data_IF_912529246462
#
_entry.id   IF_912529246462
#
_cell.length_a   1.000
_cell.length_b   1.000
_cell.length_c   1.000
_cell.angle_alpha   90.00
_cell.angle_beta   90.00
_cell.angle_gamma   90.00
#
_symmetry.space_group_name_H-M   'P 1'
#
loop_
_entity.id
_entity.type
_entity.pdbx_description
1 polymer ?
#
# COMPACT_ATOMS: atom_id res chain seq x y z
N UNK A 1 -18.73 -29.25 -84.07
CA UNK A 1 -18.56 -27.98 -83.78
C UNK A 1 -17.77 -27.95 -82.39
N UNK A 2 -16.29 -28.27 -82.03
CA UNK A 2 -16.04 -28.41 -80.66
C UNK A 2 -15.36 -26.59 -80.00
N UNK A 3 -16.11 -26.37 -79.59
CA UNK A 3 -15.47 -25.21 -78.69
C UNK A 3 -13.96 -25.84 -78.02
N UNK A 4 -12.75 -25.34 -77.96
CA UNK A 4 -12.03 -25.51 -76.98
C UNK A 4 -12.08 -24.39 -75.94
N UNK A 5 -12.23 -24.57 -75.04
CA UNK A 5 -12.57 -23.91 -73.59
C UNK A 5 -10.68 -23.57 -73.30
N UNK A 6 -10.10 -22.22 -73.77
CA UNK A 6 -9.10 -21.90 -73.43
C UNK A 6 -8.72 -21.80 -71.16
N UNK A 7 -7.80 -22.87 -71.16
CA UNK A 7 -7.67 -22.52 -69.51
C UNK A 7 -6.47 -21.18 -69.55
N UNK A 8 -7.02 -20.49 -69.13
CA UNK A 8 -6.55 -19.44 -68.40
C UNK A 8 -5.25 -19.47 -67.60
N UNK A 9 -3.93 -20.15 -67.76
CA UNK A 9 -3.02 -20.43 -66.55
C UNK A 9 -2.70 -19.32 -66.09
N UNK A 10 -3.47 -18.98 -64.53
CA UNK A 10 -2.76 -18.17 -63.53
C UNK A 10 -1.13 -17.95 -63.49
N UNK A 11 -0.49 -16.64 -64.36
CA UNK A 11 1.35 -17.16 -63.57
C UNK A 11 1.08 -16.38 -62.04
N UNK A 12 1.97 -17.11 -61.37
CA UNK A 12 2.37 -17.05 -60.17
C UNK A 12 3.05 -15.83 -60.16
N UNK A 13 2.49 -14.44 -59.86
CA UNK A 13 3.43 -13.28 -59.79
C UNK A 13 4.94 -13.66 -58.65
N UNK A 14 5.95 -13.75 -59.57
CA UNK A 14 7.43 -14.32 -58.41
C UNK A 14 7.47 -13.03 -57.71
N UNK A 15 7.50 -13.12 -56.72
CA UNK A 15 7.76 -11.89 -55.03
C UNK A 15 9.30 -11.07 -55.60
N UNK A 16 8.97 -9.90 -56.07
CA UNK A 16 10.59 -9.59 -56.25
C UNK A 16 11.73 -9.72 -54.88
N UNK A 17 12.76 -9.86 -54.86
CA UNK A 17 13.77 -10.67 -54.17
C UNK A 17 13.64 -9.54 -52.91
N UNK A 18 13.25 -8.36 -52.74
CA UNK A 18 13.19 -7.26 -51.61
C UNK A 18 12.19 -7.87 -50.69
N UNK A 19 10.69 -7.92 -51.58
CA UNK A 19 9.80 -8.33 -50.82
C UNK A 19 9.80 -9.56 -50.03
N UNK A 20 10.65 -10.70 -50.42
CA UNK A 20 11.03 -11.90 -50.07
C UNK A 20 11.66 -11.72 -48.73
N UNK A 21 12.76 -10.74 -48.58
CA UNK A 21 13.77 -10.48 -47.88
C UNK A 21 13.29 -9.22 -46.70
N UNK A 22 12.06 -8.77 -47.20
CA UNK A 22 11.40 -8.09 -45.73
C UNK A 22 10.18 -8.90 -44.87
N UNK A 23 9.55 -9.52 -45.92
CA UNK A 23 8.35 -10.35 -45.34
C UNK A 23 9.40 -11.73 -44.56
N UNK A 24 10.84 -12.00 -44.71
CA UNK A 24 11.79 -12.89 -43.73
C UNK A 24 12.21 -12.33 -42.39
N UNK A 25 12.64 -10.89 -42.94
CA UNK A 25 12.99 -10.06 -41.73
C UNK A 25 11.82 -9.82 -40.55
N UNK A 26 10.08 -9.33 -41.00
CA UNK A 26 8.91 -9.53 -40.19
C UNK A 26 8.70 -10.79 -39.77
N UNK A 27 8.55 -11.73 -40.42
CA UNK A 27 8.61 -12.67 -39.49
C UNK A 27 9.60 -13.56 -38.42
N UNK A 28 11.10 -13.06 -38.89
CA UNK A 28 11.64 -13.34 -37.85
C UNK A 28 11.98 -12.01 -36.82
N UNK A 29 11.04 -11.20 -36.96
CA UNK A 29 11.09 -10.44 -36.03
C UNK A 29 9.92 -10.54 -34.82
N UNK A 30 8.89 -11.28 -35.78
CA UNK A 30 7.46 -11.84 -34.80
C UNK A 30 7.55 -12.76 -34.04
N UNK A 31 8.57 -13.79 -34.85
CA UNK A 31 9.10 -15.38 -34.05
C UNK A 31 10.13 -14.94 -32.70
N UNK A 32 10.49 -13.74 -32.81
CA UNK A 32 11.89 -12.65 -31.80
C UNK A 32 10.76 -12.38 -30.38
N UNK A 33 9.40 -11.90 -31.03
CA UNK A 33 8.68 -11.07 -30.24
C UNK A 33 8.07 -11.92 -29.31
N UNK A 34 7.07 -13.41 -29.73
CA UNK A 34 6.67 -13.96 -29.51
C UNK A 34 7.99 -15.04 -28.64
N UNK A 35 9.25 -15.18 -28.82
CA UNK A 35 9.86 -16.01 -27.96
C UNK A 35 10.57 -15.30 -26.67
N UNK A 36 10.20 -13.82 -26.97
CA UNK A 36 9.93 -13.12 -25.52
C UNK A 36 9.11 -13.02 -24.81
N UNK A 37 7.72 -12.99 -25.19
CA UNK A 37 6.97 -13.16 -24.20
C UNK A 37 6.59 -14.13 -23.57
N UNK A 38 6.89 -15.47 -24.29
CA UNK A 38 6.87 -16.60 -23.80
C UNK A 38 7.68 -17.33 -23.04
N UNK A 39 9.20 -17.23 -23.53
CA UNK A 39 10.12 -17.41 -22.60
C UNK A 39 11.19 -16.56 -21.82
N UNK A 40 10.00 -15.62 -20.86
CA UNK A 40 10.21 -14.10 -20.24
C UNK A 40 9.28 -14.50 -19.39
N UNK A 41 8.16 -15.70 -18.94
CA UNK A 41 6.65 -15.79 -18.15
C UNK A 41 7.66 -15.48 -17.00
N UNK A 42 7.19 -14.24 -16.11
CA UNK A 42 7.01 -14.45 -14.45
C UNK A 42 6.79 -15.15 -13.85
N UNK A 43 7.56 -16.53 -13.21
CA UNK A 43 6.72 -17.03 -12.37
C UNK A 43 7.39 -17.09 -11.04
N UNK A 44 8.20 -16.72 -10.49
CA UNK A 44 8.65 -16.44 -8.75
C UNK A 44 9.18 -15.08 -8.89
N UNK A 45 8.96 -14.09 -7.79
CA UNK A 45 9.41 -13.10 -7.34
C UNK A 45 9.85 -13.68 -5.99
N UNK A 46 11.21 -13.58 -5.44
CA UNK A 46 11.65 -13.42 -3.95
C UNK A 46 12.02 -11.82 -3.71
N UNK A 47 11.95 -11.55 -2.12
CA UNK A 47 12.12 -10.18 -2.17
C UNK A 47 12.88 -10.19 -1.32
N UNK A 48 13.10 -8.82 -0.79
CA UNK A 48 14.36 -8.26 0.49
C UNK A 48 13.54 -7.38 0.87
N UNK A 49 12.54 -7.28 2.28
CA UNK A 49 12.31 -6.28 2.35
C UNK A 49 12.80 -5.98 3.54
N UNK A 50 12.75 -4.39 3.95
CA UNK A 50 13.33 -3.50 4.89
C UNK A 50 12.71 -3.99 6.51
N UNK A 51 11.39 -3.82 6.39
CA UNK A 51 10.29 -4.40 7.31
C UNK A 51 9.53 -5.65 7.36
N UNK A 52 9.66 -6.16 6.87
CA UNK A 52 9.14 -7.50 7.07
C UNK A 52 7.53 -7.90 6.81
N UNK A 53 7.03 -6.30 6.89
CA UNK A 53 5.07 -6.51 7.06
C UNK A 53 4.86 -7.88 6.36
N UNK A 54 5.23 -8.00 5.27
CA UNK A 54 4.75 -8.54 3.52
C UNK A 54 5.85 -9.81 3.75
N UNK A 55 4.85 -10.95 3.17
CA UNK A 55 5.24 -12.05 2.77
C UNK A 55 5.90 -12.37 1.50
N UNK A 56 7.10 -13.24 1.19
CA UNK A 56 7.48 -13.59 -0.62
C UNK A 56 6.08 -13.86 -1.02
N UNK A 57 4.96 -14.81 -0.39
CA UNK A 57 3.58 -15.45 -0.90
C UNK A 57 2.80 -14.14 -1.03
N UNK A 58 2.42 -12.75 -0.53
CA UNK A 58 1.51 -11.77 -0.29
C UNK A 58 1.88 -11.10 -1.53
N UNK A 59 3.57 -10.79 -1.23
CA UNK A 59 4.10 -9.81 -2.61
C UNK A 59 4.17 -10.70 -4.35
N UNK A 60 4.44 -12.05 -4.39
CA UNK A 60 3.94 -12.66 -5.55
C UNK A 60 2.50 -12.94 -6.07
N UNK A 61 1.41 -12.69 -5.05
CA UNK A 61 -0.26 -12.56 -5.84
C UNK A 61 -0.25 -11.43 -5.94
N UNK A 62 0.34 -10.27 -5.14
CA UNK A 62 -0.01 -9.31 -6.00
C UNK A 62 0.60 -8.29 -6.90
N UNK A 63 1.59 -8.58 -7.21
CA UNK A 63 2.41 -8.45 -8.70
C UNK A 63 1.65 -9.21 -9.40
N UNK A 64 1.27 -10.70 -9.48
CA UNK A 64 0.32 -11.23 -10.48
C UNK A 64 -1.11 -10.63 -10.48
N UNK A 65 -1.85 -9.76 -9.64
CA UNK A 65 -3.16 -9.14 -9.36
C UNK A 65 -2.69 -7.61 -10.57
N UNK A 66 -1.28 -6.99 -10.56
CA UNK A 66 -1.30 -5.96 -11.41
C UNK A 66 -1.09 -6.46 -12.66
N UNK A 67 -0.70 -7.79 -12.85
CA UNK A 67 -0.89 -8.24 -14.38
C UNK A 67 0.59 -8.20 -14.76
N UNK A 68 1.72 -8.24 -13.76
CA UNK A 68 3.18 -8.32 -14.28
C UNK A 68 3.21 -9.56 -14.63
N UNK A 69 3.63 -9.91 -15.83
CA UNK A 69 4.02 -11.13 -16.40
C UNK A 69 4.83 -11.34 -17.23
N UNK A 70 5.57 -10.53 -17.50
CA UNK A 70 6.89 -10.75 -18.20
C UNK A 70 8.10 -9.68 -17.47
N UNK A 71 9.24 -11.12 -16.93
CA UNK A 71 10.11 -10.72 -16.60
C UNK A 71 11.16 -9.89 -17.14
N UNK A 72 11.13 -9.79 -18.66
CA UNK A 72 12.19 -8.98 -18.73
C UNK A 72 11.70 -7.54 -18.96
N UNK A 73 10.61 -7.28 -19.44
CA UNK A 73 10.02 -5.71 -19.52
C UNK A 73 9.59 -5.64 -18.33
N UNK A 74 9.74 -5.83 -17.55
CA UNK A 74 9.19 -5.89 -15.69
C UNK A 74 11.34 -5.13 -15.08
N UNK A 75 12.01 -5.46 -15.45
CA UNK A 75 13.63 -5.42 -14.91
C UNK A 75 13.74 -4.22 -15.90
N UNK A 76 13.37 -4.43 -17.33
CA UNK A 76 13.63 -2.90 -18.37
C UNK A 76 12.92 -1.96 -17.44
N UNK A 77 12.12 -2.03 -17.80
CA UNK A 77 11.38 -0.41 -16.99
C UNK A 77 11.73 -0.35 -15.82
N UNK A 78 12.28 -1.22 -14.58
CA UNK A 78 12.71 -1.09 -13.43
C UNK A 78 13.90 0.36 -14.02
N UNK A 79 14.73 -0.63 -14.68
CA UNK A 79 16.19 -0.16 -14.94
C UNK A 79 16.16 1.60 -15.82
N UNK A 80 15.16 1.39 -16.68
CA UNK A 80 15.03 2.62 -17.39
C UNK A 80 14.66 3.58 -16.61
N UNK A 81 13.77 3.47 -15.29
CA UNK A 81 13.14 4.64 -14.28
C UNK A 81 11.94 5.08 -14.43
N UNK A 82 11.07 3.78 -15.14
CA UNK A 82 9.65 4.19 -15.75
C UNK A 82 9.46 3.12 -15.06
N UNK A 83 9.67 2.55 -13.75
CA UNK A 83 9.28 1.52 -12.67
C UNK A 83 7.11 1.76 -12.70
N UNK A 84 6.64 0.21 -12.90
CA UNK A 84 5.29 0.27 -12.47
C UNK A 84 5.24 0.81 -10.75
N UNK A 85 3.67 1.53 -10.68
CA UNK A 85 3.74 1.85 -9.38
C UNK A 85 2.99 0.75 -8.09
N UNK A 86 4.11 0.35 -7.97
CA UNK A 86 3.15 -0.77 -6.53
C UNK A 86 2.90 -0.19 -5.07
N UNK A 87 1.94 -0.64 -5.13
CA UNK A 87 1.12 0.18 -3.89
C UNK A 87 1.75 -0.56 -2.44
N UNK A 88 2.52 -1.67 -2.51
CA UNK A 88 3.22 -2.03 -1.26
C UNK A 88 4.30 -1.48 -0.66
N UNK A 89 4.96 -0.52 -1.61
CA UNK A 89 6.00 0.03 -1.72
C UNK A 89 5.96 1.65 -1.54
N UNK A 90 7.22 1.75 -1.05
CA UNK A 90 7.74 3.40 -1.20
C UNK A 90 9.00 3.29 -2.22
N UNK A 91 9.52 2.35 -2.42
CA UNK A 91 10.45 2.42 -3.52
C UNK A 91 10.66 1.06 -3.71
N UNK A 92 11.45 0.68 -5.15
CA UNK A 92 11.82 -0.59 -5.20
C UNK A 92 13.00 -0.60 -6.33
N UNK A 93 13.49 -2.06 -6.21
CA UNK A 93 14.59 -2.17 -7.53
C UNK A 93 14.00 -3.62 -8.07
N UNK A 94 14.42 -3.77 -9.09
CA UNK A 94 14.15 -5.05 -9.95
C UNK A 94 15.14 -5.97 -10.30
N UNK A 95 16.13 -6.93 -9.90
CA UNK A 95 16.86 -7.39 -10.41
C UNK A 95 16.53 -8.89 -10.85
N UNK A 96 16.86 -9.04 -12.36
CA UNK A 96 16.26 -10.68 -12.85
C UNK A 96 17.24 -11.54 -12.71
N UNK A 97 16.96 -12.37 -12.36
CA UNK A 97 17.47 -13.63 -11.68
C UNK A 97 18.14 -15.17 -12.92
N UNK A 98 16.52 -14.78 -13.58
CA UNK A 98 16.58 -15.90 -14.76
C UNK A 98 15.46 -15.63 -15.82
N UNK A 99 15.20 -16.08 -16.81
CA UNK A 99 13.78 -15.23 -17.21
C UNK A 99 12.59 -15.70 -16.88
N UNK A 100 12.53 -16.64 -15.72
CA UNK A 100 11.48 -16.66 -15.05
C UNK A 100 11.47 -16.12 -13.64
N UNK A 101 12.79 -15.78 -13.19
CA UNK A 101 12.33 -15.12 -11.65
C UNK A 101 13.09 -13.99 -11.76
N UNK A 102 12.68 -12.76 -11.00
CA UNK A 102 13.07 -11.73 -10.38
C UNK A 102 13.72 -11.96 -9.10
N UNK A 103 14.14 -10.41 -8.05
CA UNK A 103 14.42 -10.45 -6.60
C UNK A 103 13.58 -8.92 -6.83
N UNK A 104 12.83 -8.68 -6.20
CA UNK A 104 12.45 -7.03 -5.81
C UNK A 104 12.97 -6.90 -4.24
N UNK A 105 13.95 -5.91 -4.43
CA UNK A 105 14.33 -5.45 -2.90
C UNK A 105 13.63 -4.29 -2.61
N UNK A 106 13.11 -3.97 -1.64
CA UNK A 106 11.84 -2.51 -1.96
C UNK A 106 12.17 -2.32 -0.39
N UNK A 107 11.62 -0.63 -0.39
CA UNK A 107 10.82 0.12 0.82
C UNK A 107 9.96 -0.45 1.03
N UNK A 108 9.48 -1.29 2.26
CA UNK A 108 8.11 -1.24 2.81
C UNK A 108 7.11 -0.15 2.61
N UNK A 109 5.85 0.49 2.28
CA UNK A 109 5.11 1.81 2.93
C UNK A 109 4.80 0.99 4.34
N UNK A 110 4.29 1.88 5.28
CA UNK A 110 4.30 1.61 6.83
C UNK A 110 2.92 0.93 7.36
N UNK A 111 2.50 0.31 7.96
CA UNK A 111 1.48 0.06 8.08
C UNK A 111 0.43 1.26 9.65
N UNK A 112 -0.06 2.34 9.36
CA UNK A 112 -0.42 3.38 9.65
C UNK A 112 -1.44 2.49 11.63
N UNK A 113 -2.59 1.80 10.91
CA UNK A 113 -3.12 1.91 11.90
C UNK A 113 -3.86 0.21 11.06
N UNK A 114 -5.14 -0.35 11.74
CA UNK A 114 -5.90 -1.16 11.69
C UNK A 114 -7.58 -1.08 11.82
N UNK A 115 -8.47 -1.56 10.92
CA UNK A 115 -9.79 -1.50 11.00
C UNK A 115 -10.09 -2.41 11.18
N UNK A 116 -10.44 -3.54 11.97
CA UNK A 116 -11.44 -4.57 12.24
C UNK A 116 -12.63 -5.11 12.17
N UNK A 117 -13.33 -5.64 11.29
CA UNK A 117 -14.63 -6.12 10.50
C UNK A 117 -14.67 -7.44 10.19
N UNK A 118 -15.56 -8.29 11.13
CA UNK A 118 -15.32 -9.38 10.86
C UNK A 118 -14.68 -10.35 11.42
N UNK A 119 -14.18 -10.36 12.39
CA UNK A 119 -12.69 -10.66 12.67
C UNK A 119 -11.50 -10.60 12.12
N UNK A 120 -11.94 -10.01 10.69
CA UNK A 120 -10.51 -9.31 9.89
C UNK A 120 -10.07 -8.11 10.15
N UNK A 121 -8.80 -7.94 10.25
CA UNK A 121 -7.72 -7.05 10.49
C UNK A 121 -7.02 -5.83 9.17
N UNK A 122 -7.84 -4.70 8.49
CA UNK A 122 -7.24 -4.08 7.40
C UNK A 122 -6.20 -3.65 7.62
N UNK A 123 -4.83 -3.38 7.02
CA UNK A 123 -3.99 -2.79 7.50
C UNK A 123 -3.77 -1.66 6.45
N UNK A 124 -3.69 -0.23 7.07
CA UNK A 124 -3.64 0.86 5.79
C UNK A 124 -2.31 1.95 6.15
N UNK A 125 -2.07 2.45 4.65
CA UNK A 125 -0.92 3.18 5.28
C UNK A 125 -1.24 4.92 5.57
N UNK A 126 -0.40 5.36 5.45
CA UNK A 126 -0.67 7.42 5.38
C UNK A 126 -1.73 7.74 4.46
N UNK A 127 -2.09 7.12 3.24
CA UNK A 127 -2.86 7.52 2.49
C UNK A 127 -4.06 6.92 2.53
N UNK A 128 -4.52 6.32 3.62
CA UNK A 128 -5.90 5.46 3.42
C UNK A 128 -5.74 3.95 2.85
N UNK A 129 -4.80 3.58 2.33
CA UNK A 129 -4.60 2.98 1.11
C UNK A 129 -4.65 1.39 1.75
N UNK A 130 -5.40 0.20 1.77
CA UNK A 130 -5.31 -1.02 2.41
C UNK A 130 -4.28 -2.11 1.62
N UNK A 131 -3.24 -2.37 2.85
CA UNK A 131 -2.26 -2.63 2.05
C UNK A 131 -1.68 -4.34 2.40
N UNK A 132 -2.87 -4.52 3.82
CA UNK A 132 -2.45 -5.83 4.33
C UNK A 132 -4.33 -6.61 4.44
N UNK A 133 -4.27 -7.49 4.85
CA UNK A 133 -5.57 -8.05 5.57
C UNK A 133 -5.00 -9.48 5.70
N UNK A 134 -5.24 -9.57 7.27
CA UNK A 134 -4.99 -10.79 8.05
C UNK A 134 -6.18 -11.74 9.06
N UNK A 135 -6.19 -12.64 9.30
CA UNK A 135 -7.26 -12.93 10.64
C UNK A 135 -5.95 -12.89 11.71
N UNK A 136 -4.77 -12.95 11.72
CA UNK A 136 -3.86 -12.34 13.22
C UNK A 136 -3.47 -10.92 13.09
N UNK A 137 -3.40 -10.21 14.65
CA UNK A 137 -3.44 -9.49 14.34
C UNK A 137 -1.81 -8.96 14.37
N UNK A 138 -1.27 -7.79 13.68
CA UNK A 138 -0.10 -7.62 13.98
C UNK A 138 0.20 -6.45 15.10
N UNK A 139 1.74 -6.71 15.82
CA UNK A 139 1.72 -6.11 16.99
C UNK A 139 2.07 -4.62 16.71
N UNK A 140 2.21 -3.59 17.83
CA UNK A 140 2.68 -2.65 17.47
C UNK A 140 1.95 -1.43 16.56
N UNK A 141 0.53 -1.92 15.86
CA UNK A 141 0.13 -1.10 14.92
C UNK A 141 -1.30 -1.18 15.82
N UNK A 142 -1.68 0.13 15.90
CA UNK A 142 -3.12 0.97 16.30
C UNK A 142 -4.09 0.41 15.88
N UNK A 143 -5.07 0.30 16.60
CA UNK A 143 -6.34 -0.17 15.90
C UNK A 143 -7.04 1.09 15.89
N UNK A 144 -8.11 1.11 15.06
CA UNK A 144 -9.21 2.61 14.95
C UNK A 144 -10.32 2.45 15.24
N UNK A 145 -11.00 3.13 15.54
CA UNK A 145 -12.32 3.09 15.69
C UNK A 145 -13.21 4.58 15.70
N UNK A 146 -14.95 4.10 15.61
CA UNK A 146 -15.30 5.47 15.26
C UNK A 146 -15.41 5.96 13.54
N UNK A 147 -14.71 5.29 12.46
CA UNK A 147 -14.72 5.68 11.25
C UNK A 147 -16.10 4.32 10.49
N UNK A 148 -16.66 4.95 9.94
CA UNK A 148 -17.69 4.22 9.44
C UNK A 148 -17.25 3.89 8.09
N UNK A 149 -16.69 2.96 7.72
CA UNK A 149 -16.16 2.56 5.91
C UNK A 149 -17.22 1.65 5.47
N UNK A 150 -17.69 2.24 3.99
CA UNK A 150 -18.37 1.47 3.23
C UNK A 150 -17.90 0.47 2.61
N UNK A 151 -16.72 0.65 2.03
CA UNK A 151 -15.90 -0.45 1.42
C UNK A 151 -14.38 -0.37 2.11
N UNK A 152 -13.50 -1.45 2.04
CA UNK A 152 -12.31 -2.16 2.39
C UNK A 152 -11.80 -2.85 1.36
N UNK A 153 -11.43 -2.58 0.30
CA UNK A 153 -10.59 -3.09 -0.70
C UNK A 153 -9.10 -3.24 -0.65
N UNK A 154 -8.29 -4.63 -0.97
CA UNK A 154 -6.72 -4.40 -0.76
C UNK A 154 -6.68 -3.57 -1.70
N UNK A 155 -5.53 -2.83 -1.91
CA UNK A 155 -4.89 -2.01 -2.91
C UNK A 155 -5.63 -0.64 -3.45
N UNK A 156 -6.79 -0.73 -2.46
CA UNK A 156 -7.65 0.89 -2.48
C UNK A 156 -7.78 1.35 -1.49
N UNK A 157 -7.75 2.90 -1.55
CA UNK A 157 -8.14 3.50 -0.60
C UNK A 157 -9.59 3.51 0.06
N UNK A 158 -9.18 3.23 1.85
CA UNK A 158 -10.68 2.82 2.11
C UNK A 158 -11.65 4.25 1.76
N UNK A 159 -13.20 3.64 1.33
CA UNK A 159 -13.80 4.48 1.67
C UNK A 159 -14.56 5.10 2.68
N UNK A 160 -14.87 6.20 3.39
CA UNK A 160 -15.52 6.66 4.33
C UNK A 160 -16.95 7.62 3.98
N UNK A 161 -17.41 7.55 5.06
CA UNK A 161 -19.30 8.60 4.89
C UNK A 161 -18.53 9.88 5.17
N UNK A 162 -17.17 10.20 5.98
CA UNK A 162 -16.77 11.53 6.51
C UNK A 162 -15.38 11.59 5.91
N UNK A 163 -15.24 12.34 4.98
CA UNK A 163 -13.59 12.92 4.70
C UNK A 163 -12.98 13.36 5.49
N UNK A 164 -13.30 14.53 6.66
CA UNK A 164 -13.10 14.95 7.43
C UNK A 164 -12.37 14.50 8.68
N UNK A 165 -12.97 13.11 8.87
CA UNK A 165 -13.27 11.93 10.06
C UNK A 165 -11.42 11.22 9.56
N UNK A 166 -11.82 10.37 7.83
CA UNK A 166 -11.04 9.82 7.53
C UNK A 166 -9.32 10.93 7.52
N UNK A 167 -9.41 12.18 7.23
CA UNK A 167 -8.35 13.17 6.76
C UNK A 167 -7.36 13.32 8.10
N UNK A 168 -8.66 13.71 9.79
CA UNK A 168 -7.96 13.85 11.03
C UNK A 168 -7.03 12.27 11.57
N UNK A 169 -7.81 11.37 10.81
CA UNK A 169 -7.27 9.74 11.38
C UNK A 169 -6.06 9.77 11.12
N UNK A 170 -5.75 10.38 9.49
CA UNK A 170 -4.68 10.02 8.84
C UNK A 170 -3.46 10.86 9.39
N UNK A 171 -3.85 11.82 9.70
CA UNK A 171 -2.53 12.84 10.19
C UNK A 171 -2.22 12.51 10.96
N UNK A 172 -3.18 12.14 12.63
CA UNK A 172 -2.97 11.72 13.67
C UNK A 172 -2.10 10.20 13.52
N UNK A 173 -2.70 9.41 12.97
CA UNK A 173 -1.78 8.25 12.66
C UNK A 173 -0.36 8.34 12.26
N UNK A 174 -0.17 9.42 10.98
CA UNK A 174 0.94 9.80 10.69
C UNK A 174 2.12 10.21 11.41
N UNK A 175 1.51 11.43 12.17
CA UNK A 175 2.07 11.90 12.96
C UNK A 175 2.66 11.28 14.09
N UNK A 176 2.04 10.80 14.94
CA UNK A 176 2.42 9.67 16.10
C UNK A 176 3.31 8.82 16.13
N UNK A 177 3.47 8.21 14.75
CA UNK A 177 4.81 7.63 14.42
C UNK A 177 6.15 8.29 14.47
N UNK A 178 6.13 9.21 14.64
CA UNK A 178 7.59 10.29 14.43
C UNK A 178 8.20 10.39 16.22
N UNK A 179 7.03 9.26 16.71
CA UNK A 179 7.16 9.69 18.92
C UNK A 179 7.10 7.84 18.58
N UNK A 180 7.37 7.34 19.87
CA UNK A 180 7.98 5.91 19.98
C UNK A 180 6.76 5.71 21.08
N UNK A 181 5.64 6.24 20.87
CA UNK A 181 4.68 5.85 21.86
C UNK A 181 4.20 4.55 21.67
N UNK A 182 3.63 3.47 22.53
CA UNK A 182 2.66 2.38 22.31
C UNK A 182 1.41 2.65 22.40
N UNK A 183 0.59 3.15 21.08
CA UNK A 183 -0.36 3.73 20.74
C UNK A 183 -1.20 2.02 20.80
N UNK A 184 -2.53 2.28 21.58
CA UNK A 184 -3.07 0.67 21.19
C UNK A 184 -4.33 0.89 20.55
N UNK A 185 -4.93 2.05 20.37
CA UNK A 185 -6.19 2.61 19.76
C UNK A 185 -6.16 3.84 19.31
N UNK A 186 -6.60 4.21 18.62
CA UNK A 186 -7.28 5.70 18.22
C UNK A 186 -8.38 5.79 17.94
N UNK A 187 -9.42 6.28 18.46
CA UNK A 187 -10.92 6.40 18.12
C UNK A 187 -11.04 8.18 18.02
N UNK A 188 -11.87 8.14 16.24
CA UNK A 188 -12.33 9.46 15.90
C UNK A 188 -13.46 9.68 15.80
N UNK A 189 -14.45 10.53 16.36
CA UNK A 189 -15.42 10.71 16.36
C UNK A 189 -16.47 10.92 15.38
N UNK A 190 -17.79 11.51 15.24
CA UNK A 190 -18.43 12.18 13.98
C UNK A 190 -18.05 13.54 13.79
N UNK A 191 -17.50 13.94 14.99
CA UNK A 191 -17.33 15.78 14.26
C UNK A 191 -15.70 16.10 13.99
N UNK A 192 -14.76 14.38 13.93
CA UNK A 192 -13.59 14.41 13.58
C UNK A 192 -12.41 14.80 14.53
N UNK A 193 -13.04 14.67 16.24
CA UNK A 193 -12.13 14.95 16.97
C UNK A 193 -11.46 13.80 16.61
N UNK A 194 -9.89 13.28 17.34
CA UNK A 194 -8.92 12.52 17.68
C UNK A 194 -9.11 12.08 19.58
N UNK A 195 -8.90 10.77 19.56
CA UNK A 195 -8.46 10.58 21.02
C UNK A 195 -7.65 9.26 21.09
N UNK A 196 -6.43 9.16 21.53
CA UNK A 196 -5.45 8.16 21.42
C UNK A 196 -5.26 8.04 22.46
N UNK A 197 -5.53 6.38 22.97
CA UNK A 197 -4.87 5.36 23.93
C UNK A 197 -3.61 5.11 23.91
N UNK A 198 -3.20 5.59 25.16
CA UNK A 198 -1.59 4.70 25.57
C UNK A 198 -1.77 4.38 27.03
N UNK A 199 -0.99 3.13 27.17
CA UNK A 199 -1.32 2.22 28.37
C UNK A 199 -2.97 2.34 28.95
N UNK A 200 -3.19 3.22 30.32
CA UNK A 200 -4.61 3.33 30.63
C UNK A 200 -4.99 4.66 30.91
N UNK A 201 -4.27 5.81 29.66
CA UNK A 201 -4.52 7.03 29.32
C UNK A 201 -5.22 7.20 28.45
N UNK A 202 -6.49 8.29 28.24
CA UNK A 202 -7.45 8.18 27.22
C UNK A 202 -6.54 10.12 26.42
N UNK A 203 -5.86 10.22 25.64
CA UNK A 203 -5.42 11.62 25.61
C UNK A 203 -5.84 11.92 23.86
N UNK A 204 -7.03 12.87 24.35
CA UNK A 204 -8.13 13.94 23.92
C UNK A 204 -7.44 14.95 22.85
N UNK A 205 -6.60 14.55 21.65
CA UNK A 205 -6.09 14.94 20.43
C UNK A 205 -7.33 16.35 20.19
N UNK A 206 -8.16 15.94 20.20
CA UNK A 206 -9.34 17.21 19.19
C UNK A 206 -9.06 16.67 17.77
N UNK A 207 -9.60 18.12 17.28
CA UNK A 207 -9.42 18.36 15.73
C UNK A 207 -7.60 18.31 15.26
N UNK A 208 -7.13 18.63 14.50
CA UNK A 208 -5.99 18.86 13.93
C UNK A 208 -5.33 20.12 13.89
N UNK A 209 -5.93 20.95 14.36
CA UNK A 209 -5.20 22.12 14.80
C UNK A 209 -4.29 21.71 15.76
N UNK A 210 -2.94 22.57 15.70
CA UNK A 210 -1.57 22.36 15.96
C UNK A 210 -1.24 21.16 16.79
N UNK A 211 -1.74 20.16 16.04
CA UNK A 211 -1.74 18.52 16.04
C UNK A 211 -0.26 18.20 16.23
N UNK A 212 0.63 18.98 15.56
CA UNK A 212 2.93 18.59 16.19
C UNK A 212 2.72 18.97 17.58
N UNK A 213 2.30 20.45 17.85
CA UNK A 213 2.73 20.78 18.79
C UNK A 213 1.94 20.76 20.34
N UNK A 214 0.76 19.73 20.09
CA UNK A 214 0.02 18.54 20.75
C UNK A 214 0.98 17.89 21.12
N UNK A 215 1.32 16.94 20.29
CA UNK A 215 2.34 15.34 20.41
C UNK A 215 3.48 16.01 20.60
N UNK A 216 4.60 17.12 20.77
CA UNK A 216 5.45 17.27 21.31
C UNK A 216 5.17 17.65 22.55
N UNK A 217 4.15 18.43 23.06
CA UNK A 217 4.05 18.70 24.57
C UNK A 217 3.37 17.41 25.15
N UNK A 218 2.42 16.39 24.28
CA UNK A 218 2.32 15.23 25.30
C UNK A 218 3.55 14.19 25.64
N UNK A 219 4.74 14.72 24.28
CA UNK A 219 6.28 14.03 24.20
C UNK A 219 6.93 14.28 25.55
N UNK A 220 6.76 15.43 25.93
CA UNK A 220 7.54 16.36 27.32
C UNK A 220 6.87 15.58 28.14
N UNK A 221 5.80 15.39 28.23
CA UNK A 221 4.96 14.99 29.66
C UNK A 221 4.71 13.61 29.92
N UNK A 222 5.45 12.94 28.70
CA UNK A 222 4.55 11.33 28.50
C UNK A 222 5.13 10.46 29.88
N UNK A 223 6.60 10.86 30.33
CA UNK A 223 6.95 9.18 31.34
C UNK A 223 5.67 9.91 32.56
N UNK A 224 5.47 11.19 33.19
CA UNK A 224 4.62 11.69 33.86
C UNK A 224 3.40 11.12 33.79
N UNK A 225 2.65 11.44 32.75
CA UNK A 225 1.37 11.47 32.03
C UNK A 225 0.88 10.02 32.12
N UNK A 226 1.74 8.88 31.35
CA UNK A 226 1.31 7.25 31.76
C UNK A 226 1.55 6.68 32.78
N UNK A 227 1.61 7.38 34.18
CA UNK A 227 1.88 6.50 35.49
C UNK A 227 0.68 6.88 36.26
N UNK A 228 -0.18 7.68 35.40
CA UNK A 228 -1.92 7.56 35.94
C UNK A 228 -2.69 6.61 34.91
N UNK A 229 -4.14 6.46 35.45
CA UNK A 229 -5.07 6.45 34.55
C UNK A 229 -5.80 7.25 34.85
N UNK A 230 -6.99 7.60 33.65
CA UNK A 230 -7.27 9.30 33.31
C UNK A 230 -7.69 9.60 31.86
N UNK A 231 -8.03 10.63 31.76
CA UNK A 231 -8.02 11.50 30.44
C UNK A 231 -7.31 12.50 30.81
N UNK A 232 -6.46 12.85 29.32
CA UNK A 232 -5.38 14.04 29.30
C UNK A 232 -6.73 14.83 28.02
N UNK A 233 -6.71 15.95 28.55
CA UNK A 233 -7.43 17.20 27.73
C UNK A 233 -6.34 17.68 27.16
N UNK A 234 -6.30 17.79 25.35
CA UNK A 234 -5.24 18.68 24.81
C UNK A 234 -6.22 19.25 23.46
N UNK A 235 -7.31 19.31 23.35
CA UNK A 235 -8.40 19.73 22.56
C UNK A 235 -8.16 21.04 22.61
N UNK A 236 -7.33 21.54 23.56
CA UNK A 236 -7.64 23.33 23.87
C UNK A 236 -6.10 23.62 24.38
N UNK A 237 -5.28 24.30 24.00
CA UNK A 237 -4.18 24.76 24.85
C UNK A 237 -4.65 25.94 25.69
N UNK A 238 -4.66 25.46 26.87
CA UNK A 238 -5.15 26.76 27.96
C UNK A 238 -3.72 28.06 27.66
N UNK A 239 -4.71 29.16 27.90
CA UNK A 239 -3.65 30.71 28.19
C UNK A 239 -2.01 30.28 28.63
N UNK A 240 -1.87 29.83 29.08
CA UNK A 240 -0.71 29.12 30.23
C UNK A 240 -0.07 28.36 29.61
N UNK A 241 -0.50 27.67 28.73
CA UNK A 241 0.17 26.39 28.12
C UNK A 241 -0.06 25.23 28.40
N UNK A 242 -0.67 25.02 29.58
CA UNK A 242 -1.11 23.58 30.17
C UNK A 242 -2.51 22.55 29.66
N UNK A 243 -2.26 21.54 30.12
CA UNK A 243 -3.33 20.81 29.66
C UNK A 243 -3.95 20.22 31.12
N UNK A 244 -4.79 20.01 30.91
CA UNK A 244 -6.19 19.06 31.86
C UNK A 244 -5.62 17.37 32.24
N UNK A 245 -5.14 17.23 33.24
CA UNK A 245 -5.09 15.48 33.30
C UNK A 245 -5.93 14.82 34.44
N UNK A 246 -7.87 14.42 34.05
CA UNK A 246 -8.77 14.30 34.97
C UNK A 246 -8.21 12.77 35.21
N UNK A 247 -8.06 12.52 36.40
CA UNK A 247 -7.54 11.07 36.65
C UNK A 247 -8.81 10.40 36.86
N UNK A 248 -8.71 9.26 37.13
CA UNK A 248 -9.74 8.16 36.74
C UNK A 248 -10.02 7.81 38.59
N UNK A 249 -11.03 8.20 39.10
CA UNK A 249 -10.56 7.87 40.91
C UNK A 249 -10.87 5.98 40.77
N UNK A 250 -10.11 6.33 42.06
CA UNK A 250 -10.12 4.70 42.42
C UNK A 250 -10.94 4.60 42.45
N UNK A 251 -12.01 3.75 42.28
CA UNK A 251 -13.58 3.40 43.16
C UNK A 251 -12.73 2.10 43.77
N UNK A 252 -12.10 2.56 45.39
CA UNK A 252 -12.70 1.50 46.81
C UNK A 252 -13.21 0.18 45.85
N UNK A 253 -11.89 -0.63 46.23
CA UNK A 253 -13.05 -2.39 46.37
C UNK A 253 -13.80 -2.55 47.51
#
# INVERSE_FOLDING_TARGET
>A
MKQRRKLKRRRKKKLRKWVKVFIIAVLSIALLVVAVIFGFKLQKVDTKLDLGQFTNKEVNDYIKKEGIENTLWFWLKNKAGHSDKLELFEDYTVKMNSPFKVTITAYEKKLKGYINVNKIYYYFDENGVILKQSTEKIKGIPKITGVECNNLTLYKKMEVKNKKVLQNLLDVTTSIQEYKYNVKRIDVNKDAEATMYVKDVAVQLGKNSNLDKKLRDFNDMYDNVIKYKGTLNMKFVSEDGSYTLKKADEKSK
#
